data_IF_237343205432
#
_entry.id   IF_237343205432
#
_cell.length_a   1.000
_cell.length_b   1.000
_cell.length_c   1.000
_cell.angle_alpha   90.00
_cell.angle_beta   90.00
_cell.angle_gamma   90.00
#
_symmetry.space_group_name_H-M   'P 1'
#
loop_
_entity.id
_entity.type
_entity.pdbx_description
1 polymer ?
#
# COMPACT_ATOMS: atom_id res chain seq x y z
N UNK A 1 -12.03 17.73 9.31
CA UNK A 1 -11.57 18.09 8.06
C UNK A 1 -12.29 17.60 7.20
N UNK A 2 -13.44 17.63 6.57
CA UNK A 2 -14.39 16.63 6.00
C UNK A 2 -13.29 16.08 4.75
N UNK A 3 -12.58 14.50 4.21
CA UNK A 3 -12.04 14.55 3.34
C UNK A 3 -13.18 14.59 2.18
N UNK A 4 -13.42 15.49 1.44
CA UNK A 4 -14.11 15.14 -0.08
C UNK A 4 -13.73 14.14 -0.51
N UNK A 5 -13.94 13.18 -0.74
CA UNK A 5 -13.24 11.76 -1.27
C UNK A 5 -14.54 11.49 -2.71
N UNK A 6 -13.91 11.24 -3.90
CA UNK A 6 -14.41 11.15 -4.96
C UNK A 6 -14.74 9.48 -4.71
N UNK A 7 -15.79 8.91 -5.30
CA UNK A 7 -16.33 7.77 -4.76
C UNK A 7 -16.53 7.05 -6.94
N UNK A 8 -15.32 6.38 -7.11
CA UNK A 8 -15.67 5.22 -8.45
C UNK A 8 -15.32 3.93 -8.47
N UNK A 9 -15.92 3.49 -9.73
CA UNK A 9 -15.18 1.63 -9.48
C UNK A 9 -13.95 1.90 -9.64
N UNK A 10 -13.50 0.72 -8.60
CA UNK A 10 -12.24 0.06 -9.14
C UNK A 10 -11.56 0.17 -10.53
N UNK A 11 -10.68 -0.04 -10.74
CA UNK A 11 -10.18 -0.41 -12.10
C UNK A 11 -9.52 -1.55 -12.44
N UNK A 12 -8.95 -2.60 -12.93
CA UNK A 12 -8.62 -3.77 -13.27
C UNK A 12 -7.32 -3.57 -12.45
N UNK A 13 -6.40 -2.24 -13.06
CA UNK A 13 -5.12 -1.97 -12.60
C UNK A 13 -5.10 -2.08 -11.43
N UNK A 14 -6.13 -1.16 -10.57
CA UNK A 14 -6.29 -0.97 -9.09
C UNK A 14 -6.02 -2.58 -8.36
N UNK A 15 -6.91 -3.22 -8.93
CA UNK A 15 -7.28 -4.51 -8.07
C UNK A 15 -5.92 -5.32 -7.99
N UNK A 16 -4.93 -5.42 -9.45
CA UNK A 16 -3.64 -6.23 -9.38
C UNK A 16 -2.72 -5.37 -8.76
N UNK A 17 -2.74 -4.57 -8.15
CA UNK A 17 -1.92 -3.87 -7.98
C UNK A 17 -1.99 -4.18 -6.29
N UNK A 18 -3.01 -4.01 -5.81
CA UNK A 18 -3.76 -4.67 -4.27
C UNK A 18 -3.28 -5.69 -4.29
N UNK A 19 -3.47 -7.05 -5.47
CA UNK A 19 -3.25 -8.14 -5.03
C UNK A 19 -1.65 -8.59 -4.92
N UNK A 20 -0.73 -7.74 -6.20
CA UNK A 20 0.37 -7.55 -6.21
C UNK A 20 1.15 -6.87 -4.96
N UNK A 21 0.54 -6.21 -4.05
CA UNK A 21 1.00 -5.75 -2.79
C UNK A 21 0.90 -7.16 -1.91
N UNK A 22 -0.19 -7.46 -1.48
CA UNK A 22 -0.63 -8.45 -0.17
C UNK A 22 0.30 -9.55 -1.47
N UNK A 23 0.37 -9.93 -1.96
CA UNK A 23 1.39 -11.16 -2.73
C UNK A 23 2.90 -10.72 -1.98
N UNK A 24 3.33 -9.48 -2.62
CA UNK A 24 5.24 -9.35 -1.70
C UNK A 24 5.07 -9.26 -0.67
N UNK A 25 3.77 -8.48 -0.07
CA UNK A 25 4.10 -8.54 1.60
C UNK A 25 4.18 -10.16 2.32
N UNK A 26 3.07 -11.22 1.85
CA UNK A 26 3.41 -12.53 2.69
C UNK A 26 4.89 -13.34 1.93
N UNK A 27 4.16 -13.22 0.05
CA UNK A 27 5.27 -14.48 -0.31
C UNK A 27 6.42 -14.44 -0.94
N UNK A 28 6.13 -12.56 -1.54
CA UNK A 28 7.77 -12.02 -2.28
C UNK A 28 8.68 -11.86 -1.34
N UNK A 29 9.98 -11.58 -2.78
CA UNK A 29 11.23 -11.20 -1.86
C UNK A 29 11.13 -9.56 -1.55
N UNK A 30 12.17 -9.56 -0.53
CA UNK A 30 12.32 -7.87 -0.52
C UNK A 30 12.42 -7.46 -1.83
N UNK A 31 13.18 -7.43 -2.47
CA UNK A 31 13.31 -7.12 -4.15
C UNK A 31 11.51 -6.57 -4.45
N UNK A 32 10.59 -7.79 -4.48
CA UNK A 32 9.37 -7.81 -4.87
C UNK A 32 8.09 -6.55 -3.82
N UNK A 33 8.63 -6.61 -2.70
CA UNK A 33 8.03 -5.53 -1.65
C UNK A 33 8.47 -3.99 -2.30
N UNK A 34 9.70 -4.16 -2.05
CA UNK A 34 10.63 -2.42 -2.32
C UNK A 34 9.81 -2.11 -3.91
N UNK A 35 9.81 -2.95 -5.31
CA UNK A 35 9.16 -2.33 -6.11
C UNK A 35 7.48 -2.07 -5.99
N UNK A 36 7.01 -2.60 -4.69
CA UNK A 36 5.79 -2.31 -4.88
C UNK A 36 5.23 -0.45 -4.29
N UNK A 37 6.19 -0.19 -3.65
CA UNK A 37 5.99 0.72 -2.89
C UNK A 37 6.03 2.07 -3.44
N UNK A 38 5.18 3.41 -3.47
CA UNK A 38 5.78 4.51 -4.25
C UNK A 38 7.04 4.99 -3.78
N UNK A 39 7.82 5.82 -4.92
CA UNK A 39 9.19 6.42 -4.83
C UNK A 39 9.43 7.31 -3.81
N UNK A 40 8.18 7.84 -2.89
CA UNK A 40 8.29 8.99 -2.07
C UNK A 40 8.32 8.38 -0.67
N UNK A 41 8.06 7.05 -0.86
CA UNK A 41 8.15 6.00 0.25
C UNK A 41 9.34 5.60 0.43
N UNK A 42 9.54 5.43 -0.68
CA UNK A 42 11.14 4.63 -1.16
C UNK A 42 12.28 5.91 -0.86
N UNK A 43 12.16 6.88 -0.84
CA UNK A 43 12.95 7.76 -0.58
C UNK A 43 13.21 8.22 0.75
N UNK A 44 12.01 8.39 1.51
CA UNK A 44 11.54 8.21 3.02
C UNK A 44 12.00 7.11 3.76
N UNK A 45 12.16 5.69 3.35
CA UNK A 45 12.89 4.79 3.82
C UNK A 45 14.47 4.76 3.68
N UNK A 46 14.72 4.94 2.53
CA UNK A 46 16.22 4.88 2.58
C UNK A 46 16.79 6.13 2.84
N UNK A 47 16.27 7.70 3.68
CA UNK A 47 16.45 8.81 4.45
C UNK A 47 16.42 8.10 5.45
N UNK A 48 15.51 7.50 6.14
CA UNK A 48 15.28 7.09 7.65
C UNK A 48 16.74 6.07 7.79
N UNK A 49 16.79 4.87 7.15
CA UNK A 49 17.72 3.93 6.99
C UNK A 49 19.21 4.75 7.14
N UNK A 50 19.66 5.67 6.34
CA UNK A 50 20.64 6.38 6.18
C UNK A 50 21.11 7.48 7.46
N UNK A 51 19.90 7.91 7.85
CA UNK A 51 19.77 8.63 9.05
C UNK A 51 20.59 7.75 10.28
N UNK A 52 19.58 6.37 10.44
CA UNK A 52 20.26 5.10 11.58
C UNK A 52 20.95 4.97 11.97
N UNK A 53 22.41 4.54 10.09
CA UNK A 53 23.27 4.33 9.94
C UNK A 53 24.23 5.08 10.36
N UNK A 54 24.03 5.95 10.02
CA UNK A 54 25.02 7.45 10.75
C UNK A 54 24.89 7.88 12.16
N UNK A 55 23.78 7.71 12.48
CA UNK A 55 23.96 7.60 14.22
C UNK A 55 24.02 6.81 14.90
N UNK A 56 25.24 5.99 14.59
CA UNK A 56 25.89 4.64 15.35
C UNK A 56 24.37 3.88 16.32
N UNK A 57 23.32 4.25 15.73
CA UNK A 57 22.15 3.02 16.21
C UNK A 57 22.07 2.21 15.10
N UNK A 58 23.07 1.52 14.48
CA UNK A 58 22.87 0.55 13.71
C UNK A 58 22.47 -0.68 13.99
N UNK A 59 20.99 -0.84 14.07
CA UNK A 59 20.61 -1.97 14.90
C UNK A 59 20.24 -3.32 13.34
N UNK A 60 21.01 -2.55 12.32
CA UNK A 60 20.32 -3.74 10.96
C UNK A 60 21.96 -3.98 10.59
N UNK A 61 21.68 -5.16 9.74
CA UNK A 61 23.00 -5.74 8.87
C UNK A 61 22.90 -5.10 7.71
N UNK A 62 22.14 -4.65 7.02
CA UNK A 62 22.02 -3.53 6.20
C UNK A 62 21.15 -3.03 5.49
N UNK A 63 20.81 -2.08 4.64
CA UNK A 63 19.56 -2.32 4.17
C UNK A 63 18.32 -2.91 3.89
N UNK A 64 19.22 -4.35 3.28
CA UNK A 64 17.45 -5.17 3.04
C UNK A 64 16.79 -5.67 4.11
N UNK A 65 17.79 -5.80 5.64
CA UNK A 65 17.12 -6.55 6.92
C UNK A 65 16.52 -4.76 7.47
N UNK A 66 17.16 -4.16 6.91
CA UNK A 66 15.86 -2.60 7.45
C UNK A 66 14.48 -2.90 6.81
N UNK A 67 14.69 -3.56 5.64
CA UNK A 67 13.40 -3.24 4.74
C UNK A 67 12.58 -5.00 5.34
N UNK A 68 13.18 -5.51 5.73
CA UNK A 68 12.28 -6.69 6.55
C UNK A 68 12.15 -6.74 6.82
N UNK A 69 12.44 -5.83 8.17
CA UNK A 69 11.62 -5.06 9.59
C UNK A 69 10.34 -4.47 9.18
N UNK A 70 10.85 -3.36 8.22
CA UNK A 70 9.71 -2.30 7.44
C UNK A 70 8.40 -3.46 7.26
N UNK A 71 8.74 -4.66 6.19
CA UNK A 71 7.75 -5.45 5.71
C UNK A 71 6.88 -6.39 6.72
N UNK A 72 7.70 -6.23 8.01
CA UNK A 72 6.85 -7.22 8.83
C UNK A 72 5.83 -6.05 9.67
N UNK A 73 6.20 -4.88 9.42
CA UNK A 73 5.56 -3.80 10.34
C UNK A 73 4.17 -4.02 9.78
N UNK A 74 4.06 -3.83 8.32
CA UNK A 74 3.36 -3.77 6.90
C UNK A 74 2.14 -4.97 7.33
N UNK A 75 3.02 -6.33 7.43
CA UNK A 75 2.58 -7.63 7.79
C UNK A 75 1.33 -7.28 8.88
N UNK A 76 2.12 -6.49 10.08
CA UNK A 76 0.87 -6.28 10.97
C UNK A 76 -0.37 -5.51 10.79
N UNK A 77 -0.36 -4.84 10.14
CA UNK A 77 -1.21 -3.74 9.63
C UNK A 77 -1.95 -4.84 8.19
N UNK A 78 -1.63 -5.66 7.85
CA UNK A 78 -2.46 -6.70 6.88
C UNK A 78 -2.97 -7.76 7.40
N UNK A 79 -2.84 -8.27 8.95
CA UNK A 79 -2.47 -9.34 9.28
C UNK A 79 -4.08 -10.03 8.59
N UNK A 80 -5.36 -9.62 9.18
CA UNK A 80 -6.58 -9.69 9.52
C UNK A 80 -7.09 -9.95 7.51
N UNK A 81 -6.33 -9.76 6.49
CA UNK A 81 -6.57 -9.74 5.25
C UNK A 81 -5.47 -11.00 4.82
N UNK A 82 -5.11 -11.42 5.39
CA UNK A 82 -3.35 -12.38 4.83
C UNK A 82 -4.16 -13.57 4.19
N UNK A 83 -5.04 -14.04 4.34
CA UNK A 83 -5.84 -15.73 4.46
C UNK A 83 -6.39 -15.47 3.57
N UNK A 84 -7.60 -14.60 3.12
CA UNK A 84 -8.93 -14.43 2.77
C UNK A 84 -9.44 -12.68 2.83
N UNK A 85 -9.54 -12.54 1.61
CA UNK A 85 -9.51 -10.93 0.84
C UNK A 85 -10.44 -10.56 0.04
N UNK A 86 -11.05 -10.35 0.59
CA UNK A 86 -12.34 -9.58 -1.24
C UNK A 86 -11.72 -8.02 -1.04
N UNK A 87 -11.11 -7.62 -2.27
CA UNK A 87 -10.72 -6.55 -3.00
C UNK A 87 -12.17 -5.75 -3.21
N UNK A 88 -12.38 -4.30 -2.34
CA UNK A 88 -13.21 -3.67 -2.72
C UNK A 88 -13.56 -3.10 -4.26
N UNK A 89 -14.60 -3.43 -4.64
CA UNK A 89 -15.81 -2.70 -6.16
C UNK A 89 -15.06 -0.97 -6.03
N UNK A 90 -15.23 -0.87 -5.53
CA UNK A 90 -14.89 0.97 -5.35
C UNK A 90 -13.32 1.33 -4.77
N UNK A 91 -13.41 2.47 -5.57
CA UNK A 91 -11.66 3.23 -4.97
C UNK A 91 -12.33 4.55 -4.42
N UNK A 92 -11.75 5.17 -3.69
CA UNK A 92 -12.25 6.49 -3.19
C UNK A 92 -10.95 7.31 -3.18
N UNK A 93 -11.26 8.46 -4.20
CA UNK A 93 -9.61 9.23 -4.80
C UNK A 93 -9.99 10.29 -3.84
N UNK A 94 -8.35 11.04 -3.64
CA UNK A 94 -8.29 12.15 -2.26
C UNK A 94 -8.34 13.33 -3.11
N UNK A 95 -8.57 14.55 -2.83
CA UNK A 95 -8.04 15.93 -4.22
C UNK A 95 -6.14 15.79 -3.99
N UNK A 96 -5.50 15.18 -3.89
CA UNK A 96 -4.26 14.75 -4.03
C UNK A 96 -3.85 13.81 -5.07
N UNK A 97 -4.94 13.48 -5.51
CA UNK A 97 -4.58 11.97 -6.14
C UNK A 97 -4.40 10.34 -6.01
N UNK A 98 -4.50 9.95 -4.85
CA UNK A 98 -4.10 9.39 -3.51
C UNK A 98 -5.83 8.19 -4.05
N UNK A 99 -5.39 7.21 -4.14
CA UNK A 99 -6.87 6.32 -4.01
C UNK A 99 -6.78 4.96 -2.89
N UNK A 100 -7.67 5.08 -2.37
CA UNK A 100 -8.01 4.17 -0.96
C UNK A 100 -9.10 3.22 -2.01
N UNK A 101 -8.10 1.70 -2.04
CA UNK A 101 -8.99 0.25 -2.29
C UNK A 101 -9.34 -0.29 -1.09
N UNK A 102 -10.11 -1.04 -0.41
CA UNK A 102 -10.51 -1.13 0.57
C UNK A 102 -10.66 -2.87 0.72
N UNK A 103 -9.47 -3.92 1.51
CA UNK A 103 -9.96 -5.19 1.97
C UNK A 103 -10.58 -5.59 2.43
N UNK A 104 -11.54 -6.32 2.72
CA UNK A 104 -12.44 -6.92 2.96
C UNK A 104 -12.31 -8.18 3.82
N UNK A 105 -12.00 -8.29 5.35
CA UNK A 105 -12.28 -9.71 5.61
C UNK A 105 -13.05 -10.88 5.47
N UNK A 106 -12.69 -12.13 5.16
CA UNK A 106 -13.38 -13.51 4.89
C UNK A 106 -14.03 -13.69 3.89
N UNK A 107 -14.02 -12.47 2.77
CA UNK A 107 -14.47 -12.39 1.28
C UNK A 107 -14.14 -13.80 0.60
N UNK A 108 -14.57 -15.07 0.48
CA UNK A 108 -14.50 -15.64 -0.58
C UNK A 108 -15.08 -15.54 -1.89
N UNK A 109 -16.61 -14.87 -1.95
CA UNK A 109 -17.25 -14.68 -3.05
C UNK A 109 -17.74 -13.66 -3.02
N UNK A 110 -17.99 -13.26 -4.69
CA UNK A 110 -18.69 -11.62 -4.90
C UNK A 110 -20.15 -11.86 -3.87
N UNK A 111 -20.27 -10.83 -2.89
CA UNK A 111 -21.01 -10.63 -1.57
C UNK A 111 -21.72 -9.30 -2.53
N UNK A 112 -22.69 -8.59 -2.33
CA UNK A 112 -23.66 -7.97 -2.36
C UNK A 112 -24.62 -7.65 -1.32
N UNK A 113 -24.07 -6.51 -0.55
CA UNK A 113 -24.81 -5.86 1.04
C UNK A 113 -25.89 -5.42 0.17
N UNK A 114 -27.55 -5.96 0.90
CA UNK A 114 -29.05 -5.45 0.11
C UNK A 114 -29.71 -4.36 1.36
N UNK A 115 -28.55 -4.02 2.36
CA UNK A 115 -28.91 -2.86 3.46
C UNK A 115 -27.73 -2.77 3.94
N UNK A 116 -27.09 -1.25 4.36
CA UNK A 116 -26.00 -0.50 4.96
C UNK A 116 -25.67 -1.87 6.38
N UNK A 117 -24.58 -2.16 6.27
CA UNK A 117 -23.53 -2.76 6.97
C UNK A 117 -22.46 -2.73 7.31
N UNK A 118 -22.05 -2.71 8.38
CA UNK A 118 -21.03 -2.30 9.25
C UNK A 118 -19.64 -3.28 8.97
N UNK A 119 -18.51 -3.29 7.95
CA UNK A 119 -18.04 -4.24 7.63
C UNK A 119 -16.72 -3.55 8.21
N UNK A 120 -15.58 -4.18 8.67
CA UNK A 120 -14.04 -4.28 9.28
C UNK A 120 -13.69 -4.10 7.86
N UNK A 121 -12.97 -3.22 7.56
CA UNK A 121 -11.81 -3.09 6.02
C UNK A 121 -10.65 -2.58 6.63
N UNK A 122 -9.57 -3.13 5.84
CA UNK A 122 -7.99 -2.52 5.46
C UNK A 122 -7.71 -1.98 4.22
N UNK A 123 -7.76 -0.55 4.68
CA UNK A 123 -7.29 0.44 3.30
C UNK A 123 -5.92 0.25 2.57
N UNK A 124 -5.79 -0.14 1.59
CA UNK A 124 -4.47 -0.09 1.02
C UNK A 124 -4.72 1.49 0.15
N UNK A 125 -3.58 1.89 0.40
CA UNK A 125 -3.52 3.25 -0.58
C UNK A 125 -2.48 3.40 -1.41
N UNK A 126 -2.97 3.66 -2.88
CA UNK A 126 -2.42 3.70 -4.29
C UNK A 126 -1.99 5.08 -4.57
N UNK A 127 -0.85 5.44 -5.15
CA UNK A 127 -0.62 6.27 -5.90
C UNK A 127 0.12 6.17 -7.51
N UNK A 128 0.13 7.11 -7.89
CA UNK A 128 0.69 6.89 -9.69
C UNK A 128 1.94 7.73 -9.75
N UNK A 129 2.93 6.64 -9.97
CA UNK A 129 4.43 7.01 -10.26
C UNK A 129 4.43 7.33 -11.78
N UNK A 130 5.15 8.31 -12.09
CA UNK A 130 5.49 8.19 -13.33
C UNK A 130 7.11 7.90 -14.06
N UNK A 131 7.17 6.92 -14.53
CA UNK A 131 8.19 6.87 -14.62
C UNK A 131 9.05 7.62 -16.32
N UNK A 132 10.01 8.03 -16.85
CA UNK A 132 10.40 8.54 -17.92
C UNK A 132 11.18 7.61 -18.40
N UNK A 133 11.52 6.70 -19.46
CA UNK A 133 12.14 6.52 -20.28
C UNK A 133 12.90 7.21 -21.34
N UNK A 134 14.48 7.14 -21.14
CA UNK A 134 15.19 8.21 -21.95
C UNK A 134 15.49 7.52 -23.31
N UNK A 135 15.41 6.06 -23.33
CA UNK A 135 15.62 5.23 -24.88
C UNK A 135 14.67 5.62 -25.83
N UNK A 136 13.21 4.73 -24.99
CA UNK A 136 12.06 5.35 -25.61
C UNK A 136 11.64 6.64 -25.77
N UNK A 137 11.92 7.34 -25.10
CA UNK A 137 11.44 9.14 -24.62
C UNK A 137 10.01 8.58 -24.26
N UNK A 138 9.09 7.66 -23.31
CA UNK A 138 7.69 7.49 -23.22
C UNK A 138 7.73 7.53 -21.95
N UNK A 139 6.62 8.68 -21.34
CA UNK A 139 6.30 8.20 -20.24
C UNK A 139 5.53 6.72 -20.05
N UNK A 140 5.97 6.13 -18.68
CA UNK A 140 4.97 5.07 -18.30
C UNK A 140 4.67 5.49 -16.68
N UNK A 141 2.98 5.34 -16.60
CA UNK A 141 2.35 5.38 -15.57
C UNK A 141 2.01 3.95 -14.91
N UNK A 142 2.62 4.12 -13.32
CA UNK A 142 2.48 2.64 -12.15
C UNK A 142 1.70 3.05 -11.16
N UNK A 143 0.74 2.26 -11.71
CA UNK A 143 0.54 1.97 -9.89
C UNK A 143 0.80 1.80 -8.51
N UNK A 144 1.61 2.12 -8.04
CA UNK A 144 2.21 1.81 -6.18
C UNK A 144 1.70 2.02 -5.11
N UNK A 145 2.03 1.44 -4.14
CA UNK A 145 1.70 1.60 -2.60
C UNK A 145 2.14 2.83 -1.76
N UNK A 146 1.24 3.13 -1.08
CA UNK A 146 1.73 4.20 0.04
C UNK A 146 2.02 3.03 1.41
N UNK A 147 2.77 3.38 1.91
CA UNK A 147 3.07 2.38 3.11
C UNK A 147 1.80 2.95 4.25
N UNK A 148 1.93 2.47 5.31
CA UNK A 148 0.83 3.02 6.27
C UNK A 148 1.53 3.00 7.83
N UNK A 149 2.11 4.21 7.77
CA UNK A 149 3.00 4.08 9.35
C UNK A 149 1.94 4.23 9.85
N UNK A 150 2.42 3.88 11.46
CA UNK A 150 1.35 3.81 12.53
C UNK A 150 0.68 5.19 12.90
N UNK A 151 1.12 6.02 12.99
CA UNK A 151 0.89 7.24 13.07
C UNK A 151 -0.57 7.40 11.92
N UNK A 152 -0.83 7.64 11.38
CA UNK A 152 -2.16 7.49 10.31
C UNK A 152 -3.09 6.36 10.77
N UNK A 153 -3.28 5.10 11.67
CA UNK A 153 -4.05 4.88 12.17
C UNK A 153 -5.04 6.19 13.28
N UNK A 154 -4.45 6.86 13.46
CA UNK A 154 -5.46 7.97 14.43
C UNK A 154 -6.07 9.10 13.58
N UNK A 155 -5.44 9.27 12.17
CA UNK A 155 -5.68 9.94 11.41
C UNK A 155 -7.04 9.56 10.91
N UNK A 156 -7.57 8.33 10.42
CA UNK A 156 -8.19 7.68 9.74
C UNK A 156 -9.28 6.68 10.46
N UNK A 157 -9.63 7.11 12.12
CA UNK A 157 -10.35 6.92 13.01
C UNK A 157 -10.93 5.42 13.11
N UNK A 158 -10.05 4.91 12.21
CA UNK A 158 -9.95 3.06 12.57
C UNK A 158 -9.42 2.68 13.66
#
# INVERSE_FOLDING_TARGET
MELDFLQVKATPQHKQTVQNFIFALYKGTIDEFWDMLADVDQMALYTEYEYIRSSNMNDYDGFRDFLDTTREEQRSNYASVQKQSGVGEMARYTPEGEVYIYLIENIQKKIHYIAPTEVKVVPVVLTLNMKYDAESTVYSAHWKVRIIKNDYKTALNL
#
